data_IF_006294508597
#
_entry.id   IF_006294508597
#
_cell.length_a   1.000
_cell.length_b   1.000
_cell.length_c   1.000
_cell.angle_alpha   90.00
_cell.angle_beta   90.00
_cell.angle_gamma   90.00
#
_symmetry.space_group_name_H-M   'P 1'
#
loop_
_entity.id
_entity.type
_entity.pdbx_description
1 polymer ?
#
# COMPACT_ATOMS: atom_id res chain seq x y z
N UNK A 1 9.07 -32.92 -42.84
CA UNK A 1 9.50 -32.71 -41.80
C UNK A 1 10.71 -31.61 -41.54
N UNK A 2 10.42 -30.87 -41.13
CA UNK A 2 10.92 -29.65 -40.65
C UNK A 2 12.20 -29.68 -39.90
N UNK A 3 13.34 -29.32 -40.43
CA UNK A 3 14.25 -29.97 -39.81
C UNK A 3 14.94 -28.65 -38.84
N UNK A 4 13.96 -28.16 -37.90
CA UNK A 4 14.45 -26.77 -37.18
C UNK A 4 15.90 -26.47 -36.74
N UNK A 5 16.37 -25.51 -38.02
CA UNK A 5 18.16 -25.52 -37.74
C UNK A 5 18.24 -24.68 -36.33
N UNK A 6 19.17 -24.83 -35.30
CA UNK A 6 19.32 -24.27 -34.30
C UNK A 6 20.33 -23.17 -34.64
N UNK A 7 20.71 -22.03 -34.56
CA UNK A 7 21.56 -21.52 -34.04
C UNK A 7 22.15 -20.73 -32.86
N UNK A 8 23.66 -20.50 -32.56
CA UNK A 8 24.00 -20.13 -31.54
C UNK A 8 24.71 -18.91 -31.51
N UNK A 9 24.10 -17.89 -30.64
CA UNK A 9 24.60 -16.66 -30.87
C UNK A 9 25.50 -16.52 -29.35
N UNK A 10 26.25 -15.62 -29.64
CA UNK A 10 27.16 -15.01 -28.49
C UNK A 10 27.43 -13.66 -28.28
N UNK A 11 27.55 -13.42 -27.01
CA UNK A 11 27.63 -12.38 -26.97
C UNK A 11 29.47 -11.36 -26.25
N UNK A 12 29.65 -10.79 -27.46
CA UNK A 12 31.30 -10.98 -26.79
C UNK A 12 31.09 -9.80 -25.75
N UNK A 13 31.82 -10.24 -24.93
CA UNK A 13 32.20 -9.88 -23.43
C UNK A 13 32.70 -8.29 -23.23
N UNK A 14 33.77 -8.04 -23.94
CA UNK A 14 34.16 -6.86 -24.41
C UNK A 14 33.76 -5.75 -25.20
N UNK A 15 33.05 -5.69 -26.18
CA UNK A 15 32.51 -4.89 -27.18
C UNK A 15 30.97 -4.84 -26.83
N UNK A 16 30.21 -5.98 -26.00
CA UNK A 16 28.28 -5.95 -26.55
C UNK A 16 27.99 -6.32 -27.10
N UNK A 17 28.85 -6.59 -28.65
CA UNK A 17 27.95 -7.18 -29.38
C UNK A 17 27.85 -8.10 -30.13
N UNK A 18 26.58 -9.03 -30.26
CA UNK A 18 26.32 -9.91 -30.47
C UNK A 18 26.73 -10.31 -31.83
N UNK A 19 27.43 -11.80 -31.72
CA UNK A 19 27.74 -12.28 -32.96
C UNK A 19 27.43 -13.66 -32.95
N UNK A 20 27.08 -14.02 -34.16
CA UNK A 20 26.81 -15.71 -34.73
C UNK A 20 27.69 -16.60 -35.05
N UNK A 21 27.85 -17.56 -33.55
CA UNK A 21 29.02 -18.70 -33.29
C UNK A 21 28.53 -19.62 -34.54
N UNK A 22 27.30 -20.04 -35.59
CA UNK A 22 27.30 -21.16 -36.06
C UNK A 22 25.61 -21.81 -35.62
N UNK A 23 25.69 -22.89 -36.72
CA UNK A 23 24.29 -23.79 -36.36
C UNK A 23 24.63 -24.89 -35.58
N UNK A 24 23.50 -25.56 -34.92
CA UNK A 24 24.04 -26.83 -34.33
C UNK A 24 23.65 -28.04 -35.09
N UNK A 25 24.67 -28.95 -35.67
CA UNK A 25 24.69 -29.81 -36.32
C UNK A 25 24.16 -31.36 -35.54
N UNK A 26 23.85 -31.43 -34.31
CA UNK A 26 23.79 -32.48 -33.72
C UNK A 26 23.87 -32.18 -31.78
N UNK A 27 22.57 -33.03 -31.76
CA UNK A 27 22.14 -33.02 -29.93
C UNK A 27 22.97 -34.20 -29.17
N UNK A 28 23.79 -33.89 -27.92
CA UNK A 28 24.44 -35.24 -27.34
C UNK A 28 23.54 -34.95 -26.16
N UNK A 29 23.13 -36.59 -25.61
CA UNK A 29 23.15 -36.29 -24.00
C UNK A 29 24.32 -36.68 -23.05
N UNK A 30 24.70 -36.64 -22.13
CA UNK A 30 25.44 -37.32 -21.25
C UNK A 30 24.89 -37.89 -20.40
N UNK A 31 24.70 -39.54 -20.22
CA UNK A 31 24.41 -40.54 -19.52
C UNK A 31 25.58 -41.04 -18.62
N UNK A 32 25.21 -41.02 -17.14
CA UNK A 32 26.03 -41.69 -16.33
C UNK A 32 26.39 -43.17 -16.46
N UNK A 33 27.34 -43.53 -16.36
CA UNK A 33 27.46 -45.01 -16.01
C UNK A 33 26.84 -45.22 -14.18
N UNK A 34 26.25 -46.23 -14.63
CA UNK A 34 25.31 -46.81 -13.21
C UNK A 34 26.60 -47.50 -12.20
N UNK A 35 27.24 -46.93 -11.76
CA UNK A 35 28.10 -47.60 -11.34
C UNK A 35 27.74 -46.65 -9.54
N UNK A 36 28.32 -47.83 -8.50
CA UNK A 36 27.78 -47.68 -7.30
C UNK A 36 28.08 -46.38 -6.37
N UNK A 37 28.99 -45.65 -7.21
CA UNK A 37 29.06 -44.26 -6.49
C UNK A 37 28.82 -43.27 -7.30
N UNK A 38 27.83 -43.37 -8.51
CA UNK A 38 26.80 -42.70 -9.05
C UNK A 38 25.63 -42.77 -8.11
N UNK A 39 25.16 -44.30 -8.17
CA UNK A 39 24.33 -44.29 -6.78
C UNK A 39 24.13 -43.63 -5.93
N UNK A 40 25.30 -43.71 -4.98
CA UNK A 40 25.16 -43.18 -3.63
C UNK A 40 25.19 -41.75 -3.92
N UNK A 41 25.89 -40.83 -4.86
CA UNK A 41 25.79 -39.38 -4.99
C UNK A 41 24.54 -38.84 -5.54
N UNK A 42 23.61 -40.13 -6.03
CA UNK A 42 22.37 -39.40 -6.18
C UNK A 42 21.47 -39.66 -5.57
N UNK A 43 21.71 -40.88 -4.43
CA UNK A 43 21.40 -40.72 -3.25
C UNK A 43 20.92 -39.36 -1.85
N UNK A 44 22.52 -38.88 -2.47
CA UNK A 44 22.36 -37.93 -1.43
C UNK A 44 21.99 -36.27 -1.59
N UNK A 45 22.35 -36.67 -3.40
CA UNK A 45 20.98 -34.90 -3.94
C UNK A 45 19.92 -35.08 -3.83
N UNK A 46 19.07 -36.38 -3.58
CA UNK A 46 17.43 -36.46 -3.34
C UNK A 46 17.50 -36.46 -1.89
N UNK A 47 18.21 -36.99 -1.26
CA UNK A 47 18.42 -36.34 0.15
C UNK A 47 18.09 -34.96 0.94
N UNK A 48 19.47 -34.21 -0.28
CA UNK A 48 19.52 -32.75 0.44
C UNK A 48 18.59 -32.06 -0.19
N UNK A 49 17.65 -32.63 -1.32
CA UNK A 49 16.57 -31.87 -2.33
C UNK A 49 15.10 -32.31 -1.51
N UNK A 50 15.20 -33.17 -0.75
CA UNK A 50 14.17 -33.94 0.25
C UNK A 50 13.97 -32.97 1.66
N UNK A 51 15.05 -32.28 2.03
CA UNK A 51 14.91 -31.79 3.35
C UNK A 51 14.20 -30.50 3.05
N UNK A 52 12.81 -30.12 3.64
CA UNK A 52 12.72 -28.49 3.93
C UNK A 52 13.34 -28.02 4.15
N UNK A 53 13.61 -26.47 3.63
CA UNK A 53 14.14 -25.69 4.18
C UNK A 53 13.20 -24.94 5.60
N UNK A 54 12.66 -25.14 6.01
CA UNK A 54 11.30 -24.47 7.30
C UNK A 54 10.76 -25.83 7.87
N UNK A 55 11.28 -26.02 9.07
CA UNK A 55 10.56 -27.13 9.70
C UNK A 55 9.86 -26.70 10.96
N UNK A 56 8.42 -26.74 11.23
CA UNK A 56 8.02 -26.39 12.34
C UNK A 56 8.25 -27.37 13.90
N UNK A 57 8.71 -26.98 14.46
CA UNK A 57 9.50 -26.88 15.94
C UNK A 57 8.42 -26.90 17.03
N UNK A 58 8.08 -28.20 17.16
CA UNK A 58 7.20 -27.85 18.98
C UNK A 58 7.59 -27.65 19.66
N UNK A 59 7.36 -26.28 20.47
CA UNK A 59 8.12 -25.95 21.55
C UNK A 59 7.99 -26.47 22.52
N UNK A 60 8.45 -27.21 23.73
CA UNK A 60 8.16 -28.31 24.87
C UNK A 60 7.71 -27.25 25.89
N UNK A 61 7.73 -26.20 25.86
CA UNK A 61 6.97 -25.32 26.99
C UNK A 61 6.64 -23.86 26.00
N UNK A 62 4.94 -23.65 26.78
CA UNK A 62 4.75 -22.41 26.07
C UNK A 62 5.36 -21.05 26.42
N UNK A 63 5.24 -20.42 25.48
CA UNK A 63 6.17 -18.55 25.69
C UNK A 63 4.66 -17.94 25.80
N UNK A 64 4.66 -17.21 27.04
CA UNK A 64 3.78 -16.73 27.55
C UNK A 64 3.91 -15.13 26.97
N UNK A 65 3.29 -15.09 25.69
CA UNK A 65 3.91 -13.18 25.11
C UNK A 65 2.50 -13.04 25.22
N UNK A 66 2.95 -11.77 25.98
CA UNK A 66 1.30 -10.59 26.12
C UNK A 66 1.53 -10.15 25.45
N UNK A 67 0.78 -9.97 24.60
CA UNK A 67 0.19 -8.87 23.18
C UNK A 67 -0.70 -7.54 23.40
N UNK A 68 -0.02 -6.50 23.57
CA UNK A 68 -0.65 -5.65 23.82
C UNK A 68 -2.19 -5.77 22.52
N UNK A 69 -3.75 -5.35 24.22
CA UNK A 69 -4.69 -5.56 22.81
C UNK A 69 -4.62 -4.51 22.13
N UNK A 70 -5.01 -4.28 20.96
CA UNK A 70 -5.02 -3.57 19.76
C UNK A 70 -6.61 -2.94 20.02
N UNK A 71 -6.55 -1.57 20.74
CA UNK A 71 -8.14 -1.21 20.75
C UNK A 71 -8.46 -1.00 19.27
N UNK A 72 -9.93 -1.75 19.43
CA UNK A 72 -10.56 -1.68 18.11
C UNK A 72 -10.17 -0.51 17.35
N UNK A 73 -10.71 -0.05 15.80
CA UNK A 73 -10.55 0.95 15.49
C UNK A 73 -11.50 2.04 15.91
N UNK A 74 -12.76 1.28 15.45
CA UNK A 74 -13.87 2.09 16.37
C UNK A 74 -13.99 2.76 17.78
N UNK A 75 -13.44 2.80 18.51
CA UNK A 75 -13.07 2.82 19.99
C UNK A 75 -11.92 4.52 19.76
N UNK A 76 -11.40 4.55 19.07
CA UNK A 76 -10.36 5.39 18.51
C UNK A 76 -11.15 6.22 18.11
N UNK A 77 -11.65 6.32 16.98
CA UNK A 77 -12.39 7.22 16.16
C UNK A 77 -13.84 8.31 16.94
N UNK A 78 -13.81 6.91 18.45
CA UNK A 78 -15.33 7.46 18.94
C UNK A 78 -14.54 8.89 20.03
N UNK A 79 -13.36 8.18 20.42
CA UNK A 79 -12.59 9.10 21.74
C UNK A 79 -12.38 10.31 20.99
N UNK A 80 -11.85 10.57 19.47
CA UNK A 80 -11.50 11.19 18.84
C UNK A 80 -12.51 12.07 18.60
N UNK A 81 -13.92 11.37 17.98
CA UNK A 81 -15.07 12.35 17.57
C UNK A 81 -15.45 13.21 18.72
N UNK A 82 -15.22 12.25 19.84
CA UNK A 82 -15.83 12.98 21.36
C UNK A 82 -15.00 14.43 21.60
N UNK A 83 -13.78 14.60 21.36
CA UNK A 83 -12.77 15.45 21.87
C UNK A 83 -13.09 16.38 20.77
N UNK A 84 -13.21 16.11 19.36
CA UNK A 84 -13.15 17.13 18.61
C UNK A 84 -14.34 17.91 18.18
N UNK A 85 -15.43 17.38 18.98
CA UNK A 85 -17.14 17.79 18.66
C UNK A 85 -17.27 18.55 19.97
N UNK A 86 -16.35 19.19 20.44
CA UNK A 86 -17.05 19.59 21.76
C UNK A 86 -17.87 21.21 21.27
N UNK A 87 -19.06 20.95 22.08
CA UNK A 87 -19.96 21.88 21.74
C UNK A 87 -19.71 22.78 21.40
N UNK A 88 -20.39 22.96 19.97
CA UNK A 88 -20.71 24.29 19.15
C UNK A 88 -21.28 25.25 19.83
N UNK A 89 -20.41 25.98 20.97
CA UNK A 89 -21.02 27.43 21.56
C UNK A 89 -21.36 28.46 20.58
N UNK A 90 -22.04 28.83 20.83
CA UNK A 90 -22.49 29.98 19.78
C UNK A 90 -21.82 31.14 20.61
N UNK A 91 -21.17 31.64 19.35
CA UNK A 91 -19.84 32.69 19.68
C UNK A 91 -20.92 34.31 19.37
N UNK A 92 -20.66 35.11 20.42
CA UNK A 92 -21.02 36.24 19.82
C UNK A 92 -21.22 36.83 17.84
N UNK A 93 -22.36 37.40 17.71
CA UNK A 93 -22.77 37.64 16.49
C UNK A 93 -21.17 38.60 16.00
N UNK A 94 -20.92 39.57 16.10
CA UNK A 94 -19.85 39.98 15.86
C UNK A 94 -18.21 39.95 15.70
N UNK A 95 -18.11 38.62 16.37
CA UNK A 95 -16.90 37.73 16.72
C UNK A 95 -17.56 36.73 14.91
N UNK A 96 -18.48 35.93 14.50
CA UNK A 96 -18.49 35.42 13.56
C UNK A 96 -18.43 36.38 12.31
N UNK A 97 -18.98 37.68 12.35
CA UNK A 97 -18.86 38.56 11.06
C UNK A 97 -17.69 38.88 10.97
N UNK A 98 -16.62 38.96 11.96
CA UNK A 98 -15.21 39.02 11.40
C UNK A 98 -14.19 37.84 10.76
N UNK A 99 -14.84 36.53 11.22
CA UNK A 99 -14.60 35.73 11.18
C UNK A 99 -14.83 34.96 9.60
N UNK A 100 -16.37 35.75 9.18
CA UNK A 100 -16.98 35.73 8.05
C UNK A 100 -16.20 36.49 6.83
N UNK A 101 -15.84 37.67 7.43
CA UNK A 101 -15.00 38.88 6.18
C UNK A 101 -13.54 37.78 6.42
N UNK A 102 -13.17 37.50 7.17
CA UNK A 102 -11.39 37.07 6.76
C UNK A 102 -11.65 35.67 5.92
N UNK A 103 -12.75 35.12 5.85
CA UNK A 103 -13.02 34.10 4.89
C UNK A 103 -13.12 34.46 3.28
N UNK A 104 -14.09 35.40 2.86
CA UNK A 104 -14.51 35.81 1.96
C UNK A 104 -13.25 36.49 1.14
N UNK A 105 -12.51 37.14 1.89
CA UNK A 105 -11.14 37.78 1.59
C UNK A 105 -10.40 37.00 1.11
N UNK A 106 -10.22 35.49 1.09
CA UNK A 106 -9.47 34.48 0.38
C UNK A 106 -10.44 33.58 -1.10
N UNK A 107 -11.90 33.64 -1.07
CA UNK A 107 -12.66 32.83 -1.64
C UNK A 107 -13.55 33.80 -1.99
N UNK A 108 -14.10 33.91 -3.18
CA UNK A 108 -15.91 34.61 -3.47
C UNK A 108 -16.73 34.40 -3.19
N UNK A 109 -16.40 33.00 -3.31
CA UNK A 109 -17.48 32.16 -2.86
C UNK A 109 -17.72 31.10 -2.10
N UNK A 110 -18.44 30.82 -1.09
CA UNK A 110 -18.36 29.29 -0.26
C UNK A 110 -19.67 28.28 -0.46
N UNK A 111 -19.43 27.30 -0.44
CA UNK A 111 -20.90 26.56 0.29
C UNK A 111 -21.12 26.55 1.46
N UNK A 112 -21.91 26.42 2.23
CA UNK A 112 -22.70 26.55 3.86
C UNK A 112 -22.19 25.33 4.29
N UNK A 113 -21.91 24.37 3.77
CA UNK A 113 -21.20 23.31 4.66
C UNK A 113 -19.87 23.44 5.32
N UNK A 114 -19.08 24.72 4.11
CA UNK A 114 -17.56 24.56 4.07
C UNK A 114 -17.47 26.06 5.34
N UNK A 115 -18.64 27.38 5.56
CA UNK A 115 -18.71 27.69 6.47
C UNK A 115 -19.37 27.28 7.48
N UNK A 116 -19.63 26.10 7.56
CA UNK A 116 -19.91 25.59 9.05
C UNK A 116 -18.62 25.30 9.31
N UNK A 117 -18.02 24.25 8.76
CA UNK A 117 -16.27 23.76 9.16
C UNK A 117 -15.64 24.94 9.42
N UNK A 118 -15.79 26.31 9.04
CA UNK A 118 -14.37 27.35 9.46
C UNK A 118 -15.26 27.74 10.95
N UNK A 119 -16.38 28.27 10.75
CA UNK A 119 -16.83 28.90 11.82
C UNK A 119 -17.11 28.02 13.11
N UNK A 120 -17.48 26.79 12.97
CA UNK A 120 -17.74 25.84 13.91
C UNK A 120 -19.04 26.41 14.49
N UNK A 121 -20.17 26.82 14.03
CA UNK A 121 -21.34 27.45 14.80
C UNK A 121 -22.72 26.57 13.76
N UNK A 122 -24.00 26.26 14.67
CA UNK A 122 -24.93 25.83 13.91
C UNK A 122 -25.42 26.73 12.93
N UNK A 123 -25.95 25.91 11.65
CA UNK A 123 -26.14 26.01 10.39
C UNK A 123 -27.78 27.25 10.74
N UNK A 124 -28.42 27.37 11.25
CA UNK A 124 -29.35 27.83 11.42
C UNK A 124 -28.88 29.37 12.20
N UNK A 125 -28.23 29.05 12.82
CA UNK A 125 -27.52 30.86 13.33
C UNK A 125 -26.55 31.29 11.85
N UNK A 126 -25.89 30.57 11.86
CA UNK A 126 -25.16 31.53 10.81
C UNK A 126 -25.93 31.42 9.32
N UNK A 127 -27.26 31.20 9.11
CA UNK A 127 -27.98 31.38 7.96
C UNK A 127 -29.28 32.51 8.53
N UNK A 128 -29.08 33.36 9.78
CA UNK A 128 -29.57 34.47 9.56
C UNK A 128 -28.76 35.60 9.48
N UNK A 129 -27.78 35.65 9.76
CA UNK A 129 -26.48 36.31 9.90
C UNK A 129 -26.28 36.49 7.97
N UNK A 130 -26.31 35.42 7.57
CA UNK A 130 -26.15 35.41 6.22
C UNK A 130 -26.91 35.98 5.71
N UNK A 131 -27.96 36.58 5.65
CA UNK A 131 -29.31 36.92 5.23
C UNK A 131 -29.29 38.13 5.35
N UNK A 132 -28.31 38.67 6.09
CA UNK A 132 -28.30 40.18 6.55
C UNK A 132 -27.17 41.06 5.68
N UNK A 133 -26.52 40.02 5.33
CA UNK A 133 -24.88 40.97 4.38
C UNK A 133 -24.81 40.02 3.39
N UNK A 134 -25.24 38.94 3.07
CA UNK A 134 -24.84 37.99 1.76
C UNK A 134 -26.06 37.51 0.70
N UNK A 135 -25.54 37.36 -0.48
CA UNK A 135 -26.99 37.19 -1.46
C UNK A 135 -27.02 35.99 -1.40
N UNK A 136 -27.80 34.69 -1.80
CA UNK A 136 -27.81 33.75 -1.72
C UNK A 136 -28.01 33.43 -3.31
N UNK A 137 -26.95 32.48 -4.06
CA UNK A 137 -27.26 32.19 -5.74
C UNK A 137 -27.45 30.52 -5.84
N UNK A 138 -28.80 30.53 -6.40
CA UNK A 138 -29.14 28.91 -6.47
C UNK A 138 -28.38 28.63 -7.85
N UNK A 139 -27.33 28.47 -7.76
CA UNK A 139 -26.71 27.54 -9.03
C UNK A 139 -26.94 26.21 -8.48
#
# INVERSE_FOLDING_TARGET
MLCQVKYVIKKCCVLGKLVLGGHVLQKGECRPLADQRYMNLKRESILKASQPERQVKQLTKAVTSYKPVSDHKFNIEYEQKKKAEGRKARDDKDKVMDMLFAAFEKHQYYNIKDLEKITRQPVPYLKEILKEICNYNAK
#
